data_IF_282287808932
#
_entry.id   IF_282287808932
#
_cell.length_a   1.000
_cell.length_b   1.000
_cell.length_c   1.000
_cell.angle_alpha   90.00
_cell.angle_beta   90.00
_cell.angle_gamma   90.00
#
_symmetry.space_group_name_H-M   'P 1'
#
loop_
_entity.id
_entity.type
_entity.pdbx_description
1 polymer ?
#
# COMPACT_ATOMS: atom_id res chain seq x y z
N UNK A 1 -7.58 28.62 18.53
CA UNK A 1 -6.65 29.06 17.13
C UNK A 1 -7.31 29.42 15.91
N UNK A 2 -8.36 28.12 15.52
CA UNK A 2 -9.03 28.40 14.52
C UNK A 2 -10.13 29.49 14.09
N UNK A 3 -11.07 29.88 14.96
CA UNK A 3 -11.74 30.71 14.43
C UNK A 3 -10.76 32.44 14.54
N UNK A 4 -9.84 32.94 14.39
CA UNK A 4 -8.70 33.59 14.80
C UNK A 4 -8.15 33.37 12.96
N UNK A 5 -7.72 32.16 13.06
CA UNK A 5 -7.29 31.91 11.58
C UNK A 5 -8.14 31.89 10.43
N UNK A 6 -9.49 31.42 11.02
CA UNK A 6 -10.10 31.61 9.62
C UNK A 6 -10.58 32.67 9.56
N UNK A 7 -10.80 33.87 10.07
CA UNK A 7 -10.74 35.48 9.64
C UNK A 7 -9.52 36.09 8.99
N UNK A 8 -8.54 35.57 9.38
CA UNK A 8 -7.35 35.81 8.42
C UNK A 8 -6.93 35.52 7.31
N UNK A 9 -7.65 34.01 6.77
CA UNK A 9 -7.23 33.14 5.84
C UNK A 9 -8.18 33.25 4.98
N UNK A 10 -8.04 33.64 3.30
CA UNK A 10 -9.19 33.76 2.14
C UNK A 10 -9.24 32.68 1.42
N UNK A 11 -8.04 32.49 1.17
CA UNK A 11 -8.26 31.61 -0.25
C UNK A 11 -7.74 29.99 -0.52
N UNK A 12 -7.62 29.64 -1.24
CA UNK A 12 -7.27 27.58 -0.90
C UNK A 12 -5.72 27.90 -0.66
N UNK A 13 -4.87 28.99 -1.26
CA UNK A 13 -3.43 28.56 -1.51
C UNK A 13 -3.46 28.96 0.23
N UNK A 14 -3.65 29.99 1.09
CA UNK A 14 -3.33 30.52 1.99
C UNK A 14 -3.58 29.36 3.41
N UNK A 15 -4.55 28.34 2.78
CA UNK A 15 -5.01 26.93 3.59
C UNK A 15 -3.81 26.15 3.47
N UNK A 16 -3.26 25.84 2.41
CA UNK A 16 -2.28 25.32 2.14
C UNK A 16 -0.86 25.46 2.93
N UNK A 17 -0.50 26.88 2.19
CA UNK A 17 0.36 27.37 3.20
C UNK A 17 0.71 26.92 4.42
N UNK A 18 -0.79 27.70 4.99
CA UNK A 18 -1.00 27.78 6.58
C UNK A 18 -0.53 26.15 7.38
N UNK A 19 -1.34 24.94 6.42
CA UNK A 19 -1.54 23.63 6.95
C UNK A 19 -0.22 23.37 6.88
N UNK A 20 0.66 23.64 5.92
CA UNK A 20 2.31 22.99 5.41
C UNK A 20 2.60 23.60 6.32
N UNK A 21 2.47 24.85 7.10
CA UNK A 21 3.70 25.41 7.78
C UNK A 21 3.49 24.80 9.28
N UNK A 22 2.28 24.70 9.52
CA UNK A 22 1.50 24.29 10.91
C UNK A 22 2.07 22.50 10.88
N UNK A 23 2.11 21.91 9.96
CA UNK A 23 2.60 20.38 10.08
C UNK A 23 3.57 20.16 10.15
N UNK A 24 4.99 21.28 9.64
CA UNK A 24 6.01 21.07 9.78
C UNK A 24 6.65 21.75 11.22
N UNK A 25 6.22 22.51 11.75
CA UNK A 25 5.93 23.05 12.84
C UNK A 25 5.67 21.98 14.09
N UNK A 26 4.72 21.43 14.03
CA UNK A 26 4.12 20.09 15.00
C UNK A 26 5.46 18.81 14.66
N UNK A 27 6.31 18.90 13.56
CA UNK A 27 7.00 17.58 13.58
C UNK A 27 6.32 16.15 13.12
N UNK A 28 5.39 16.37 12.26
CA UNK A 28 4.59 15.30 11.97
C UNK A 28 5.05 14.28 10.73
N UNK A 29 4.68 13.09 10.95
CA UNK A 29 5.41 12.24 10.19
C UNK A 29 4.06 12.06 9.04
N UNK A 30 5.97 12.13 7.65
CA UNK A 30 4.62 11.63 6.52
C UNK A 30 4.91 10.51 5.90
N UNK A 31 4.58 9.85 5.24
CA UNK A 31 5.39 8.19 4.22
C UNK A 31 3.57 7.96 4.14
N UNK A 32 2.60 7.99 4.49
CA UNK A 32 1.66 6.81 4.95
C UNK A 32 0.70 7.22 3.46
N UNK A 33 0.63 8.45 3.16
CA UNK A 33 -0.20 8.57 1.39
C UNK A 33 0.62 9.91 0.86
N UNK A 34 1.53 10.39 1.45
CA UNK A 34 1.93 11.84 0.58
C UNK A 34 3.36 11.87 1.74
N UNK A 35 4.33 12.22 1.03
CA UNK A 35 5.97 12.06 1.18
C UNK A 35 6.41 13.69 2.07
N UNK A 36 5.54 14.83 2.06
CA UNK A 36 5.77 15.82 2.50
C UNK A 36 4.62 16.83 3.30
N UNK A 37 4.94 17.57 3.80
CA UNK A 37 3.50 18.53 4.34
C UNK A 37 2.75 19.22 3.11
N UNK A 38 3.04 19.86 2.33
CA UNK A 38 2.31 20.58 1.22
C UNK A 38 1.54 19.75 0.39
N UNK A 39 1.98 19.05 -0.48
CA UNK A 39 1.30 17.53 -0.34
C UNK A 39 -0.26 16.83 -0.10
N UNK A 40 0.56 16.85 1.35
CA UNK A 40 -0.73 16.38 2.69
C UNK A 40 -1.47 17.56 2.80
N UNK A 41 -1.11 18.54 2.99
CA UNK A 41 -2.21 19.62 3.33
C UNK A 41 -3.09 20.28 2.18
N UNK A 42 -2.27 20.32 0.95
CA UNK A 42 -3.25 20.22 -0.10
C UNK A 42 -4.20 19.31 -0.66
N UNK A 43 -4.03 17.92 -0.21
CA UNK A 43 -5.20 17.05 -0.55
C UNK A 43 -6.41 17.20 0.64
N UNK A 44 -5.83 17.58 1.94
CA UNK A 44 -7.33 17.73 2.67
C UNK A 44 -7.60 18.88 2.85
N UNK A 45 -7.02 20.03 2.00
CA UNK A 45 -8.16 20.98 1.82
C UNK A 45 -8.78 20.71 0.82
N UNK A 46 -8.11 20.44 -0.31
CA UNK A 46 -9.16 19.68 -1.67
C UNK A 46 -9.87 19.08 -1.32
N UNK A 47 -9.95 17.70 -0.69
CA UNK A 47 -10.70 16.83 -0.18
C UNK A 47 -12.19 17.32 1.03
N UNK A 48 -11.45 18.24 1.76
CA UNK A 48 -12.81 18.87 2.36
C UNK A 48 -13.11 19.85 1.66
N UNK A 49 -13.22 20.11 0.76
CA UNK A 49 -14.03 21.40 0.01
C UNK A 49 -14.73 20.62 -1.38
N UNK A 50 -14.85 19.14 -1.56
CA UNK A 50 -14.98 18.39 -2.52
C UNK A 50 -14.75 18.81 -3.82
N UNK A 51 -13.10 19.43 -4.16
CA UNK A 51 -12.64 19.74 -5.00
C UNK A 51 -11.68 18.27 -5.61
N UNK A 52 -11.44 18.39 -7.01
CA UNK A 52 -10.82 17.57 -7.82
C UNK A 52 -9.14 17.56 -7.30
N UNK A 53 -8.53 16.49 -7.33
CA UNK A 53 -7.17 16.41 -6.22
C UNK A 53 -5.85 16.94 -7.35
N UNK A 54 -6.81 16.77 -8.50
CA UNK A 54 -5.39 17.38 -9.86
C UNK A 54 -6.14 19.04 -10.30
N UNK A 55 -6.66 19.30 -9.05
CA UNK A 55 -7.08 21.15 -9.50
C UNK A 55 -6.27 21.88 -10.12
N UNK A 56 -6.18 22.20 -10.65
CA UNK A 56 -5.08 23.19 -11.64
C UNK A 56 -4.65 24.76 -10.61
N UNK A 57 -3.67 25.20 -10.77
CA UNK A 57 -3.06 26.17 -9.69
C UNK A 57 -3.71 27.20 -9.98
N UNK A 58 -4.80 27.56 -11.19
CA UNK A 58 -5.38 29.12 -11.33
C UNK A 58 -6.88 29.10 -10.04
N UNK A 59 -7.10 28.24 -9.81
CA UNK A 59 -7.79 28.18 -8.71
C UNK A 59 -7.66 28.73 -7.06
N UNK A 60 -6.06 28.15 -6.59
CA UNK A 60 -5.39 28.56 -5.20
C UNK A 60 -5.92 29.82 -5.11
N UNK A 61 -6.43 30.76 -5.48
CA UNK A 61 -6.83 32.28 -5.57
C UNK A 61 -8.29 32.22 -5.38
N UNK A 62 -9.05 31.39 -5.23
CA UNK A 62 -10.06 31.30 -5.45
C UNK A 62 -10.87 31.57 -3.24
N UNK A 63 -11.80 32.30 -3.35
CA UNK A 63 -11.95 32.67 -1.88
C UNK A 63 -12.59 31.50 -1.39
N UNK A 64 -12.48 31.49 0.00
CA UNK A 64 -13.66 30.22 0.77
C UNK A 64 -14.84 30.76 1.91
N UNK A 65 -15.78 30.08 1.39
CA UNK A 65 -16.87 30.46 2.72
C UNK A 65 -16.26 30.33 3.78
N UNK A 66 -16.64 31.37 5.11
CA UNK A 66 -16.05 31.07 6.88
C UNK A 66 -16.01 29.51 7.21
N UNK A 67 -17.40 28.83 6.85
CA UNK A 67 -17.65 27.53 7.32
C UNK A 67 -16.66 26.46 6.43
N UNK A 68 -16.42 26.77 5.40
CA UNK A 68 -15.27 25.79 4.47
C UNK A 68 -13.83 25.40 5.34
N UNK A 69 -13.62 26.83 5.58
CA UNK A 69 -12.51 27.06 6.26
C UNK A 69 -12.45 26.31 7.67
N UNK A 70 -13.51 26.63 8.32
CA UNK A 70 -13.59 25.98 9.79
C UNK A 70 -13.54 24.49 9.77
N UNK A 71 -14.19 24.05 8.44
CA UNK A 71 -14.20 22.41 7.91
C UNK A 71 -12.46 21.82 8.12
N UNK A 72 -11.72 22.83 7.24
CA UNK A 72 -10.39 22.32 6.73
C UNK A 72 -9.20 22.94 8.00
N UNK A 73 -9.27 24.04 8.98
CA UNK A 73 -8.94 23.75 9.55
C UNK A 73 -9.19 23.35 11.13
N UNK A 74 -10.46 22.48 11.28
CA UNK A 74 -10.83 21.07 12.06
C UNK A 74 -10.23 20.19 11.45
N UNK A 75 -10.25 19.72 10.30
CA UNK A 75 -8.86 18.37 10.13
C UNK A 75 -7.56 18.57 10.37
N UNK A 76 -6.64 19.89 9.98
CA UNK A 76 -5.23 20.24 10.22
C UNK A 76 -5.22 19.93 12.12
N UNK A 77 -6.29 20.17 12.50
CA UNK A 77 -5.81 20.33 14.41
C UNK A 77 -6.19 18.70 14.66
N UNK A 78 -7.41 18.49 14.11
CA UNK A 78 -7.15 16.55 14.62
C UNK A 78 -5.65 15.99 13.82
N UNK A 79 -5.04 16.24 12.77
CA UNK A 79 -3.98 15.52 12.12
C UNK A 79 -2.70 16.03 12.66
N UNK A 80 -2.83 17.86 13.37
CA UNK A 80 -1.69 18.05 14.28
C UNK A 80 -1.51 17.17 15.92
N UNK A 81 -3.15 17.69 16.47
CA UNK A 81 -3.10 17.23 17.98
C UNK A 81 -3.15 15.58 17.93
N UNK A 82 -4.21 14.67 17.34
CA UNK A 82 -3.98 12.96 17.02
C UNK A 82 -3.34 12.35 16.49
N UNK A 83 -3.14 13.07 15.38
CA UNK A 83 -1.53 12.38 14.90
C UNK A 83 -2.60 11.22 13.70
N UNK A 84 -3.74 11.35 13.66
CA UNK A 84 -4.38 10.54 12.71
C UNK A 84 -3.80 10.79 11.05
N UNK A 85 -3.08 9.99 10.19
CA UNK A 85 -3.10 9.38 8.95
C UNK A 85 -4.19 10.22 8.21
N UNK A 86 -4.09 11.29 7.65
CA UNK A 86 -4.59 12.17 6.11
C UNK A 86 -5.70 10.96 5.75
N UNK A 87 -5.22 9.63 5.34
CA UNK A 87 -6.22 9.03 4.59
C UNK A 87 -6.97 8.50 5.86
N UNK A 88 -7.22 8.40 6.48
CA UNK A 88 -7.74 8.19 7.76
C UNK A 88 -9.16 8.88 8.03
N UNK A 89 -8.12 10.39 8.03
CA UNK A 89 -9.40 11.54 8.12
C UNK A 89 -10.13 12.02 7.49
N UNK A 90 -9.52 11.29 5.65
CA UNK A 90 -10.51 11.76 4.55
C UNK A 90 -11.41 10.86 4.40
N UNK A 91 -11.08 9.70 4.91
CA UNK A 91 -11.48 7.64 4.84
C UNK A 91 -11.07 7.54 3.12
N UNK A 92 -10.09 8.24 2.67
CA UNK A 92 -9.82 7.67 1.29
C UNK A 92 -8.08 7.86 0.55
N UNK A 93 -7.98 6.94 0.16
CA UNK A 93 -6.24 6.68 -0.22
C UNK A 93 -5.97 6.39 -1.80
N UNK A 94 -5.10 7.10 -2.36
CA UNK A 94 -5.38 6.61 -4.06
C UNK A 94 -3.92 5.80 -4.14
N UNK A 95 -3.78 5.07 -5.26
CA UNK A 95 -3.39 4.10 -5.15
C UNK A 95 -3.45 3.74 -7.08
N UNK A 96 -2.26 3.46 -7.63
CA UNK A 96 -1.87 3.32 -8.77
C UNK A 96 -3.56 4.16 -9.82
N UNK A 97 -3.48 4.95 -9.39
CA UNK A 97 -4.76 6.23 -9.99
C UNK A 97 -5.88 6.04 -10.29
N UNK A 98 -6.38 4.96 -8.58
CA UNK A 98 -7.43 4.72 -8.18
C UNK A 98 -8.05 5.08 -6.87
N UNK A 99 -9.03 5.63 -6.67
CA UNK A 99 -9.38 6.26 -5.66
C UNK A 99 -10.03 4.91 -4.52
N UNK A 100 -9.81 4.50 -3.19
CA UNK A 100 -9.79 3.71 -2.61
C UNK A 100 -10.29 4.11 -1.15
N UNK A 101 -11.65 3.55 -0.74
CA UNK A 101 -11.61 4.01 0.83
C UNK A 101 -10.49 3.15 1.89
N UNK A 102 -10.12 3.98 2.55
CA UNK A 102 -9.21 3.79 3.97
C UNK A 102 -9.39 3.78 5.24
N UNK A 103 -9.57 3.29 6.08
CA UNK A 103 -9.49 3.02 7.52
C UNK A 103 -8.60 2.42 8.51
N UNK A 104 -8.66 2.20 9.78
CA UNK A 104 -7.87 1.67 10.35
C UNK A 104 -8.02 -0.17 10.21
N UNK A 105 -8.69 -0.63 9.17
CA UNK A 105 -9.06 -2.23 9.02
C UNK A 105 -8.07 -2.80 8.01
N UNK A 106 -7.25 -1.55 7.63
CA UNK A 106 -5.70 -2.23 6.76
C UNK A 106 -5.05 -1.14 6.53
N UNK A 107 -3.96 -1.41 6.31
CA UNK A 107 -2.69 -0.41 5.82
C UNK A 107 -3.07 0.85 4.85
N UNK A 108 -3.08 1.65 4.83
CA UNK A 108 -3.10 2.70 4.08
C UNK A 108 -2.14 2.49 2.77
N UNK A 109 -3.11 2.26 1.73
CA UNK A 109 -2.45 2.24 -0.06
C UNK A 109 -1.21 3.38 -0.03
N UNK A 110 0.14 1.77 0.00
CA UNK A 110 1.49 3.09 -0.26
C UNK A 110 2.48 2.29 -0.97
N UNK A 111 2.47 1.18 -1.42
CA UNK A 111 3.07 0.42 -1.91
C UNK A 111 3.76 0.53 -3.05
N UNK A 112 4.99 0.93 -3.77
CA UNK A 112 5.53 1.19 -5.22
C UNK A 112 5.25 -0.06 -5.99
N UNK A 113 4.49 -1.12 -5.62
CA UNK A 113 4.07 -2.02 -6.56
C UNK A 113 2.61 -1.17 -7.69
N UNK A 114 1.85 -0.03 -7.08
CA UNK A 114 1.71 0.44 -8.51
C UNK A 114 1.78 0.64 -9.07
N UNK A 115 3.43 0.98 -9.66
CA UNK A 115 4.22 1.27 -10.79
C UNK A 115 4.55 0.12 -11.67
N UNK A 116 4.77 -0.61 -11.08
CA UNK A 116 4.04 -2.33 -12.20
C UNK A 116 3.30 -2.39 -12.40
N UNK A 117 2.13 -2.29 -11.71
CA UNK A 117 1.08 -2.60 -11.85
C UNK A 117 0.29 -1.80 -13.16
N UNK A 118 0.48 -0.25 -13.37
CA UNK A 118 0.62 0.53 -14.19
C UNK A 118 1.28 0.51 -15.26
N UNK A 119 2.71 -0.68 -15.11
CA UNK A 119 3.77 -0.72 -16.38
C UNK A 119 3.15 -1.91 -17.03
N UNK A 120 2.10 -2.62 -16.13
CA UNK A 120 1.69 -4.01 -16.83
C UNK A 120 2.92 -5.19 -16.31
N UNK A 121 3.49 -4.81 -15.57
CA UNK A 121 4.25 -5.57 -15.05
C UNK A 121 5.82 -5.78 -15.88
N UNK A 122 5.94 -4.75 -16.95
CA UNK A 122 6.85 -5.43 -17.73
C UNK A 122 8.10 -4.60 -17.03
N UNK A 123 9.29 -5.26 -17.74
CA UNK A 123 9.86 -6.48 -18.67
C UNK A 123 9.60 -7.51 -17.33
N UNK A 124 9.43 -7.46 -16.21
CA UNK A 124 9.11 -8.61 -15.47
C UNK A 124 8.78 -9.88 -16.78
N UNK A 125 7.04 -9.69 -16.56
CA UNK A 125 6.55 -10.68 -17.20
C UNK A 125 6.60 -11.43 -18.21
N UNK A 126 8.00 -10.16 -19.61
CA UNK A 126 8.73 -10.99 -20.47
C UNK A 126 7.73 -10.92 -21.89
N UNK A 127 6.62 -10.88 -22.22
CA UNK A 127 5.97 -11.56 -23.12
C UNK A 127 4.96 -12.77 -22.26
N UNK A 128 5.18 -12.81 -21.29
CA UNK A 128 4.11 -14.47 -20.75
C UNK A 128 2.68 -13.76 -20.82
N UNK A 129 1.78 -14.92 -21.03
CA UNK A 129 0.38 -14.56 -20.44
C UNK A 129 0.14 -14.78 -19.57
N UNK A 130 -0.68 -13.90 -18.91
CA UNK A 130 -1.30 -14.06 -17.26
C UNK A 130 -2.56 -14.22 -17.48
N UNK A 131 -3.18 -15.38 -17.05
CA UNK A 131 -4.82 -15.56 -16.97
C UNK A 131 -5.51 -15.31 -15.68
N UNK A 132 -4.58 -16.03 -15.02
CA UNK A 132 -5.10 -15.87 -13.33
C UNK A 132 -3.30 -15.27 -12.30
N UNK A 133 -4.18 -14.22 -11.39
CA UNK A 133 -3.05 -13.71 -10.87
C UNK A 133 -3.65 -13.35 -8.89
N UNK A 134 -2.86 -13.16 -8.64
CA UNK A 134 -3.13 -13.50 -6.75
C UNK A 134 -2.46 -12.06 -6.08
N UNK A 135 -3.20 -11.54 -5.28
CA UNK A 135 -2.17 -10.91 -4.60
C UNK A 135 -2.67 -11.60 -3.07
N UNK A 136 -1.93 -11.65 -2.48
CA UNK A 136 -1.21 -12.17 -1.22
C UNK A 136 -0.93 -11.27 -0.31
N UNK A 137 -1.63 -11.64 0.91
CA UNK A 137 -1.85 -10.34 2.01
C UNK A 137 -3.01 -8.95 1.21
N UNK A 138 -3.69 -9.03 0.99
CA UNK A 138 -4.09 -8.21 -0.09
C UNK A 138 -4.82 -7.14 0.65
N UNK A 139 -4.74 -6.99 2.12
CA UNK A 139 -5.31 -5.88 3.18
C UNK A 139 -6.34 -4.92 2.45
N UNK A 140 -6.82 -3.58 2.28
CA UNK A 140 -7.59 -3.05 1.66
C UNK A 140 -7.80 -4.11 0.31
N UNK A 141 -7.58 -4.61 -0.40
CA UNK A 141 -7.85 -4.96 -1.57
C UNK A 141 -7.49 -4.22 -2.55
N UNK A 142 -5.95 -3.40 -2.16
CA UNK A 142 -5.55 -1.90 -3.37
C UNK A 142 -4.58 -2.65 -4.54
N UNK A 143 -3.97 -3.84 -4.38
CA UNK A 143 -3.17 -4.54 -5.08
C UNK A 143 -4.11 -5.45 -6.10
N UNK A 144 -4.94 -6.24 -5.42
CA UNK A 144 -6.08 -7.01 -6.13
C UNK A 144 -6.47 -6.51 -7.48
N UNK A 145 -7.65 -5.32 -6.51
CA UNK A 145 -8.54 -4.34 -7.61
C UNK A 145 -7.63 -3.60 -8.58
N UNK A 146 -6.63 -2.97 -8.23
CA UNK A 146 -5.48 -2.27 -9.53
C UNK A 146 -4.97 -3.14 -10.43
N UNK A 147 -4.71 -4.76 -10.41
CA UNK A 147 -4.35 -5.31 -10.86
C UNK A 147 -5.77 -5.93 -11.95
N UNK A 148 -6.61 -6.09 -11.69
CA UNK A 148 -8.07 -6.44 -12.54
C UNK A 148 -8.44 -5.41 -13.17
N UNK A 149 -8.66 -3.87 -13.08
CA UNK A 149 -8.76 -2.85 -13.40
C UNK A 149 -8.09 -2.65 -14.68
N UNK A 150 -6.62 -2.40 -14.57
CA UNK A 150 -5.82 -2.17 -15.25
C UNK A 150 -5.75 -3.78 -16.21
N UNK A 151 -6.55 -4.83 -15.94
CA UNK A 151 -6.31 -6.23 -16.77
C UNK A 151 -7.51 -6.62 -16.45
N UNK A 152 -9.16 -6.29 -17.36
CA UNK A 152 -10.31 -6.94 -17.28
C UNK A 152 -10.47 -8.42 -17.57
N UNK A 153 -9.63 -8.75 -18.79
CA UNK A 153 -9.28 -9.88 -18.54
C UNK A 153 -8.86 -11.35 -17.86
N UNK A 154 -7.87 -10.47 -17.43
CA UNK A 154 -7.28 -11.20 -15.52
C UNK A 154 -8.40 -11.85 -14.68
N UNK A 155 -8.34 -13.01 -14.34
CA UNK A 155 -9.17 -13.35 -12.98
C UNK A 155 -7.95 -13.52 -11.41
N UNK A 156 -8.73 -12.92 -11.04
CA UNK A 156 -7.74 -12.18 -9.54
C UNK A 156 -8.07 -12.22 -8.81
N UNK A 157 -7.29 -13.10 -7.71
CA UNK A 157 -7.71 -13.88 -6.27
C UNK A 157 -7.23 -12.53 -5.49
N UNK A 158 -7.84 -12.57 -4.34
CA UNK A 158 -7.64 -11.10 -3.07
C UNK A 158 -7.21 -11.85 -1.85
N UNK A 159 -6.56 -12.64 -1.03
CA UNK A 159 -6.73 -13.42 -0.12
C UNK A 159 -5.67 -12.30 1.28
N UNK A 160 -6.47 -12.41 2.03
CA UNK A 160 -5.70 -11.90 3.91
C UNK A 160 -6.67 -12.76 4.63
N UNK A 161 -6.02 -12.72 6.04
CA UNK A 161 -6.50 -13.81 6.93
C UNK A 161 -7.02 -12.76 7.97
N UNK A 162 -7.18 -11.01 7.78
CA UNK A 162 -8.35 -10.57 8.81
C UNK A 162 -9.77 -10.32 7.88
N UNK A 163 -10.61 -11.14 8.86
CA UNK A 163 -12.10 -10.23 8.25
C UNK A 163 -12.71 -8.75 8.25
N UNK A 164 -11.51 -8.11 8.83
CA UNK A 164 -11.77 -6.57 8.43
C UNK A 164 -11.15 -6.14 7.65
N UNK A 165 -9.73 -6.64 7.52
CA UNK A 165 -9.32 -5.92 5.94
C UNK A 165 -10.06 -6.50 4.86
N UNK A 166 -10.95 -8.08 4.44
CA UNK A 166 -11.72 -8.51 3.89
C UNK A 166 -12.78 -7.74 3.28
N UNK A 167 -13.07 -7.18 5.14
CA UNK A 167 -14.78 -6.34 4.38
C UNK A 167 -14.17 -4.85 4.06
N UNK A 168 -13.23 -4.41 4.36
CA UNK A 168 -12.63 -2.86 3.47
C UNK A 168 -12.71 -3.40 1.93
N UNK A 169 -11.52 -4.53 1.75
CA UNK A 169 -11.27 -4.78 0.49
C UNK A 169 -12.59 -5.00 -0.30
N UNK A 170 -14.00 -5.64 0.26
CA UNK A 170 -15.15 -5.92 -0.49
C UNK A 170 -15.65 -4.42 -0.88
N UNK A 171 -15.66 -3.97 0.52
CA UNK A 171 -16.55 -2.27 0.10
C UNK A 171 -15.36 -1.38 -0.87
N UNK A 172 -14.22 -1.78 -1.44
CA UNK A 172 -13.67 -1.22 -1.99
C UNK A 172 -13.37 -1.90 -3.52
N UNK A 173 -14.07 -3.17 -3.73
CA UNK A 173 -14.47 -3.99 -4.66
C UNK A 173 -15.29 -3.41 -5.49
N UNK A 174 -16.64 -3.04 -4.68
CA UNK A 174 -17.60 -2.77 -5.29
C UNK A 174 -17.87 -1.01 -5.42
N UNK A 175 -17.06 -0.81 -4.67
CA UNK A 175 -16.88 0.54 -5.02
C UNK A 175 -16.24 0.96 -6.88
N UNK A 176 -15.14 0.31 -7.05
CA UNK A 176 -14.27 0.02 -7.98
C UNK A 176 -14.68 -0.83 -9.42
N UNK A 177 -16.13 -1.80 -8.82
CA UNK A 177 -16.47 -2.19 -9.84
C UNK A 177 -15.58 -3.33 -10.17
N UNK A 178 -15.26 -3.75 -9.67
CA UNK A 178 -13.96 -4.92 -9.75
C UNK A 178 -14.41 -6.42 -10.07
N UNK A 179 -15.58 -6.64 -10.70
CA UNK A 179 -16.37 -7.92 -10.94
C UNK A 179 -14.86 -9.13 -10.98
N UNK A 180 -14.07 -8.66 -11.89
CA UNK A 180 -12.74 -10.11 -12.10
C UNK A 180 -12.16 -10.35 -10.53
N UNK A 181 -12.19 -9.41 -9.71
CA UNK A 181 -11.01 -10.25 -8.30
C UNK A 181 -12.19 -10.55 -7.60
N UNK A 182 -11.84 -11.86 -7.00
CA UNK A 182 -12.37 -12.54 -6.14
C UNK A 182 -11.34 -12.15 -4.73
N UNK A 183 -12.50 -12.12 -3.35
CA UNK A 183 -11.81 -11.76 -2.25
C UNK A 183 -11.83 -13.15 -1.65
N UNK A 184 -11.10 -13.95 -0.71
CA UNK A 184 -11.18 -15.46 -0.01
C UNK A 184 -10.35 -14.94 1.12
N UNK A 185 -10.82 -15.30 2.63
CA UNK A 185 -10.37 -15.57 3.76
C UNK A 185 -8.86 -16.85 3.32
N UNK A 186 -8.04 -16.39 3.76
CA UNK A 186 -6.81 -17.68 3.88
C UNK A 186 -5.43 -16.73 4.70
N UNK A 187 -4.75 -17.82 5.47
CA UNK A 187 -3.55 -17.72 6.26
C UNK A 187 -2.73 -18.49 4.75
N UNK A 188 -1.81 -17.28 4.39
CA UNK A 188 -1.19 -17.03 2.86
C UNK A 188 -1.90 -18.13 2.05
N UNK A 189 -1.55 -19.24 1.70
CA UNK A 189 -1.64 -20.23 0.66
C UNK A 189 -2.84 -21.26 1.27
N UNK A 190 -2.90 -21.15 2.38
CA UNK A 190 -3.86 -22.20 3.31
C UNK A 190 -5.30 -22.61 2.70
N UNK A 191 -5.89 -21.60 2.29
CA UNK A 191 -7.06 -21.08 1.81
C UNK A 191 -7.40 -21.50 0.63
N UNK A 192 -6.32 -21.76 -0.26
CA UNK A 192 -6.31 -21.91 -1.91
C UNK A 192 -6.28 -23.14 -2.82
N UNK A 193 -6.26 -24.23 -1.62
CA UNK A 193 -6.48 -25.55 -2.34
C UNK A 193 -5.35 -25.93 -3.35
N UNK A 194 -5.85 -26.67 -4.59
CA UNK A 194 -5.05 -26.21 -5.68
C UNK A 194 -5.04 -25.60 -6.76
N UNK A 195 -5.00 -24.17 -6.23
CA UNK A 195 -5.05 -23.18 -7.50
C UNK A 195 -3.75 -23.04 -8.18
N UNK A 196 -3.28 -22.31 -8.74
CA UNK A 196 -2.21 -22.14 -9.60
C UNK A 196 -2.59 -20.77 -10.40
N UNK A 197 -1.12 -19.93 -10.01
CA UNK A 197 -1.12 -18.65 -11.13
C UNK A 197 -0.35 -18.53 -11.68
N UNK A 198 -0.43 -17.56 -12.78
CA UNK A 198 0.33 -17.18 -13.37
C UNK A 198 1.79 -16.15 -12.87
N UNK A 199 0.57 -15.36 -11.78
CA UNK A 199 1.35 -14.05 -11.27
C UNK A 199 0.92 -13.92 -9.75
N UNK A 200 1.78 -14.24 -8.85
CA UNK A 200 1.77 -13.63 -7.69
C UNK A 200 2.51 -12.59 -7.16
N UNK A 201 1.84 -11.79 -6.50
CA UNK A 201 2.02 -10.57 -5.89
C UNK A 201 1.90 -10.20 -4.68
N UNK A 202 2.56 -9.61 -3.43
CA UNK A 202 1.99 -9.83 -2.25
C UNK A 202 3.29 -8.32 -1.94
N UNK A 203 3.01 -7.88 -0.94
CA UNK A 203 3.39 -6.83 -0.10
C UNK A 203 2.89 -7.50 1.53
N UNK A 204 3.49 -7.94 1.87
CA UNK A 204 3.37 -8.88 3.31
C UNK A 204 3.96 -8.09 4.08
N UNK A 205 3.67 -7.96 5.79
CA UNK A 205 4.43 -7.43 6.95
C UNK A 205 5.66 -7.93 6.68
N UNK A 206 6.62 -6.74 6.84
CA UNK A 206 8.27 -7.16 6.75
C UNK A 206 8.46 -6.38 8.07
N UNK A 207 7.89 -5.15 8.64
CA UNK A 207 8.99 -4.60 9.65
C UNK A 207 9.15 -5.26 11.04
N UNK A 208 10.17 -4.81 11.17
CA UNK A 208 10.89 -6.10 12.45
C UNK A 208 10.16 -5.53 13.51
N UNK A 209 10.49 -6.27 14.81
CA UNK A 209 9.76 -5.88 15.99
C UNK A 209 10.25 -5.07 16.41
N UNK A 210 11.21 -4.86 16.12
CA UNK A 210 12.43 -3.63 17.24
C UNK A 210 11.70 -1.98 16.30
N UNK A 211 12.06 -2.33 14.99
CA UNK A 211 11.27 -1.23 14.17
C UNK A 211 9.68 -0.96 14.71
N UNK A 212 9.05 -1.96 14.51
CA UNK A 212 7.49 -1.60 14.88
C UNK A 212 7.33 -0.60 16.41
N UNK A 213 8.18 -1.31 17.05
CA UNK A 213 8.09 -0.83 18.39
C UNK A 213 8.57 0.68 18.43
N UNK A 214 9.82 1.06 17.46
CA UNK A 214 9.99 2.48 16.97
C UNK A 214 9.13 3.64 16.26
N UNK A 215 8.47 2.87 15.73
CA UNK A 215 7.40 3.60 14.62
C UNK A 215 6.97 4.84 15.37
N UNK A 216 7.07 6.22 14.55
CA UNK A 216 6.06 7.18 15.00
C UNK A 216 4.60 7.02 15.41
N UNK A 217 4.25 8.00 16.20
CA UNK A 217 2.83 7.89 16.56
C UNK A 217 1.62 7.83 15.30
N UNK A 218 2.55 8.04 14.15
CA UNK A 218 0.66 7.90 13.19
C UNK A 218 0.92 6.68 12.74
N UNK A 219 1.67 5.57 12.98
CA UNK A 219 1.66 4.38 12.78
C UNK A 219 0.80 3.48 13.51
N UNK A 220 0.36 4.01 14.84
CA UNK A 220 -0.35 3.05 15.88
C UNK A 220 -1.68 3.16 15.33
N UNK A 221 -2.12 3.87 14.42
CA UNK A 221 -3.60 3.51 13.86
C UNK A 221 -3.75 2.56 12.90
N UNK A 222 -2.42 1.99 12.58
CA UNK A 222 -3.00 0.65 11.22
C UNK A 222 -2.67 -0.43 12.31
N UNK A 223 -3.13 -1.70 11.50
CA UNK A 223 -3.09 -2.35 12.05
C UNK A 223 -1.88 -3.29 12.21
N UNK A 224 -1.33 -3.60 13.93
CA UNK A 224 0.05 -4.78 14.04
C UNK A 224 0.12 -5.28 13.07
N UNK A 225 -0.86 -6.74 12.79
CA UNK A 225 -1.20 -7.49 12.24
C UNK A 225 -0.33 -7.27 10.65
N UNK A 226 -0.79 -5.80 10.07
CA UNK A 226 0.04 -5.70 8.49
C UNK A 226 1.47 -4.47 8.25
N UNK A 227 2.08 -5.27 9.46
CA UNK A 227 3.16 -4.40 9.88
C UNK A 227 4.57 -5.59 10.40
N UNK A 228 4.43 -5.89 11.64
CA UNK A 228 5.38 -6.73 12.11
C UNK A 228 5.57 -8.37 11.63
N UNK A 229 6.27 -8.71 11.57
CA UNK A 229 7.22 -9.68 11.06
C UNK A 229 7.75 -10.73 11.19
N UNK A 230 8.18 -10.31 12.95
CA UNK A 230 9.38 -10.57 13.92
C UNK A 230 10.43 -10.26 13.64
N UNK A 231 11.78 -11.16 14.10
CA UNK A 231 13.21 -10.37 14.43
C UNK A 231 13.32 -9.07 13.39
N UNK A 232 13.67 -10.52 11.94
CA UNK A 232 14.24 -10.04 11.20
C UNK A 232 13.67 -9.38 9.64
N UNK A 233 12.46 -9.42 10.30
CA UNK A 233 11.07 -8.99 8.72
C UNK A 233 10.76 -10.34 7.59
N UNK A 234 11.60 -11.54 7.90
CA UNK A 234 11.17 -12.23 6.95
C UNK A 234 10.44 -13.41 7.34
N UNK A 235 9.58 -13.23 8.47
CA UNK A 235 9.18 -14.65 8.34
C UNK A 235 8.09 -15.10 7.66
N UNK A 236 7.33 -14.24 7.38
CA UNK A 236 6.26 -14.39 6.71
C UNK A 236 6.93 -14.58 5.24
N UNK A 237 7.93 -13.73 4.42
CA UNK A 237 8.48 -13.88 3.49
C UNK A 237 9.02 -15.67 2.81
N UNK A 238 9.93 -15.94 4.51
CA UNK A 238 10.34 -17.47 3.66
C UNK A 238 9.39 -18.41 3.73
N UNK A 239 8.66 -18.51 4.26
CA UNK A 239 6.85 -18.97 4.11
C UNK A 239 6.33 -19.03 2.71
N UNK A 240 6.19 -17.36 2.48
CA UNK A 240 5.60 -17.31 0.91
C UNK A 240 6.54 -18.05 0.03
N UNK A 241 7.73 -17.61 -0.23
CA UNK A 241 9.14 -18.49 -1.08
C UNK A 241 9.06 -19.98 -1.09
N UNK A 242 8.38 -20.80 0.04
CA UNK A 242 8.61 -21.80 0.52
C UNK A 242 7.35 -22.61 -0.28
N UNK A 243 6.27 -21.73 -0.10
CA UNK A 243 5.00 -22.44 -0.47
C UNK A 243 4.36 -22.24 -1.97
N UNK A 244 5.47 -20.99 -2.39
CA UNK A 244 4.80 -19.87 -3.56
C UNK A 244 4.77 -21.14 -4.78
N UNK A 245 6.20 -22.27 -5.19
CA UNK A 245 5.89 -23.17 -5.73
C UNK A 245 4.60 -24.15 -6.10
N UNK A 246 4.20 -24.22 -5.40
CA UNK A 246 3.25 -24.99 -5.31
C UNK A 246 1.73 -24.19 -5.84
N UNK A 247 1.50 -23.29 -6.19
CA UNK A 247 0.91 -22.65 -6.21
C UNK A 247 1.11 -21.30 -7.59
N UNK A 248 2.24 -21.15 -8.17
CA UNK A 248 2.83 -21.09 -9.54
C UNK A 248 2.77 -21.69 -10.60
N UNK A 249 2.43 -21.17 -11.92
CA UNK A 249 2.26 -22.06 -12.86
C UNK A 249 3.81 -22.13 -13.24
N UNK A 250 4.13 -23.28 -14.07
CA UNK A 250 5.36 -24.45 -14.70
C UNK A 250 6.71 -22.51 -14.83
N UNK A 251 5.80 -21.50 -15.73
CA UNK A 251 6.21 -20.80 -16.08
C UNK A 251 6.01 -19.06 -14.94
N UNK A 252 5.70 -19.67 -13.88
CA UNK A 252 4.87 -18.35 -13.01
C UNK A 252 5.88 -17.01 -12.19
N UNK A 253 5.34 -16.60 -12.35
CA UNK A 253 6.16 -14.93 -11.63
C UNK A 253 5.77 -14.77 -10.19
N UNK A 254 6.49 -14.85 -9.49
CA UNK A 254 6.44 -14.13 -7.88
C UNK A 254 6.90 -12.58 -7.84
N UNK A 255 6.20 -11.70 -7.40
CA UNK A 255 6.76 -10.36 -7.38
C UNK A 255 6.84 -9.89 -5.80
N UNK A 256 7.38 -9.66 -4.51
CA UNK A 256 7.15 -9.48 -3.37
C UNK A 256 7.86 -8.38 -2.74
N UNK A 257 7.20 -7.43 -2.07
CA UNK A 257 8.03 -6.07 -1.24
C UNK A 257 8.06 -7.34 -0.01
N UNK A 258 9.52 -6.55 0.37
CA UNK A 258 10.33 -6.85 1.91
C UNK A 258 10.91 -5.39 2.18
N UNK A 259 10.49 -4.21 1.63
CA UNK A 259 11.03 -2.97 2.09
C UNK A 259 12.36 -2.78 2.93
N UNK A 260 13.17 -2.31 3.95
CA UNK A 260 14.01 -2.40 4.13
C UNK A 260 15.14 -4.11 5.05
N UNK A 261 14.56 -4.93 4.70
CA UNK A 261 14.73 -6.50 5.16
C UNK A 261 15.22 -6.83 3.69
N UNK A 262 15.42 -5.90 2.48
CA UNK A 262 16.15 -6.64 1.20
C UNK A 262 17.27 -7.26 1.47
N UNK A 263 18.37 -6.46 2.35
CA UNK A 263 19.40 -6.61 2.28
C UNK A 263 19.49 -8.52 3.52
N UNK A 264 18.98 -8.26 4.55
CA UNK A 264 19.01 -9.21 5.05
C UNK A 264 18.32 -10.50 4.92
N UNK A 265 17.46 -10.65 3.60
CA UNK A 265 17.10 -11.03 2.38
C UNK A 265 17.52 -11.92 1.40
N UNK A 266 19.42 -10.83 0.88
CA UNK A 266 20.35 -11.43 0.17
C UNK A 266 21.25 -11.95 0.73
N UNK A 267 21.21 -11.60 2.40
CA UNK A 267 22.56 -12.54 2.81
C UNK A 267 21.66 -14.30 3.30
N UNK A 268 20.85 -14.56 3.75
CA UNK A 268 20.12 -15.55 3.45
C UNK A 268 20.17 -16.31 2.33
N UNK A 269 19.71 -15.88 1.16
CA UNK A 269 19.83 -16.65 -0.15
C UNK A 269 20.68 -16.14 -1.47
N UNK A 270 21.55 -15.82 -0.69
CA UNK A 270 22.74 -15.45 -1.82
C UNK A 270 22.78 -15.97 -2.89
N UNK A 271 22.19 -17.33 -2.82
CA UNK A 271 22.10 -18.23 -4.20
C UNK A 271 21.22 -18.57 -5.12
N UNK A 272 20.14 -17.93 -4.47
CA UNK A 272 18.85 -17.52 -5.14
C UNK A 272 18.83 -16.26 -5.95
N UNK A 273 18.55 -16.48 -7.34
CA UNK A 273 18.46 -15.21 -8.21
C UNK A 273 17.31 -14.21 -8.22
N UNK A 274 17.52 -13.83 -7.27
CA UNK A 274 16.43 -12.55 -6.72
C UNK A 274 16.31 -11.40 -7.63
N UNK A 275 15.19 -11.45 -9.02
CA UNK A 275 15.56 -9.65 -9.62
C UNK A 275 14.76 -8.50 -8.87
N UNK A 276 15.82 -7.93 -8.38
CA UNK A 276 15.48 -6.53 -7.76
C UNK A 276 14.97 -5.45 -8.54
N UNK A 277 13.70 -5.08 -8.43
CA UNK A 277 13.09 -4.05 -9.33
C UNK A 277 13.65 -2.74 -8.43
N UNK A 278 14.01 -1.76 -9.80
CA UNK A 278 14.81 -0.40 -9.33
C UNK A 278 13.25 0.63 -9.87
N UNK A 279 13.18 1.38 -8.97
CA UNK A 279 12.50 2.43 -9.56
C UNK A 279 12.57 4.03 -9.34
N UNK A 280 12.25 4.78 -9.95
CA UNK A 280 12.39 6.01 -10.09
C UNK A 280 12.90 6.72 -9.20
N UNK A 281 12.71 6.51 -8.35
CA UNK A 281 13.02 7.08 -6.60
C UNK A 281 13.36 6.27 -5.79
N UNK A 282 14.55 5.90 -5.62
CA UNK A 282 15.03 4.55 -4.55
C UNK A 282 14.67 3.63 -4.87
N UNK A 283 15.45 3.19 -3.60
CA UNK A 283 15.21 1.45 -3.36
C UNK A 283 13.85 1.31 -2.89
N UNK A 284 12.84 0.24 -3.06
CA UNK A 284 12.21 -0.12 -2.52
C UNK A 284 12.07 -1.76 -1.77
N UNK A 285 12.79 -2.32 -2.02
CA UNK A 285 13.01 -3.94 -1.53
C UNK A 285 11.55 -4.36 -1.75
N UNK A 286 11.47 -4.31 -3.40
CA UNK A 286 10.69 -5.32 -4.66
C UNK A 286 11.50 -6.14 -5.27
N UNK A 287 11.36 -7.26 -4.85
CA UNK A 287 11.93 -8.61 -5.93
C UNK A 287 10.96 -9.09 -7.22
N UNK A 288 11.34 -9.45 -8.26
CA UNK A 288 10.64 -10.51 -9.13
C UNK A 288 11.54 -11.70 -8.98
N UNK A 289 11.04 -12.91 -8.52
CA UNK A 289 11.28 -14.69 -8.72
C UNK A 289 10.50 -15.25 -9.74
N UNK A 290 11.40 -16.29 -10.50
CA UNK A 290 10.51 -17.16 -11.39
C UNK A 290 10.17 -18.70 -10.33
N UNK A 291 9.25 -19.50 -11.25
CA UNK A 291 8.73 -20.48 -10.49
C UNK A 291 9.64 -21.45 -9.69
N UNK A 292 10.82 -21.82 -11.11
CA UNK A 292 12.13 -22.52 -11.83
C UNK A 292 12.83 -22.23 -10.64
N UNK A 293 13.09 -21.01 -10.15
CA UNK A 293 14.38 -20.71 -9.43
C UNK A 293 14.56 -20.97 -7.91
N UNK A 294 12.60 -20.75 -7.37
CA UNK A 294 12.26 -20.88 -6.24
C UNK A 294 12.13 -23.02 -6.06
N UNK A 295 11.96 -23.53 -6.93
CA UNK A 295 11.85 -25.04 -7.07
C UNK A 295 13.38 -25.29 -6.85
N UNK A 296 14.24 -25.07 -7.38
CA UNK A 296 15.62 -24.98 -7.54
C UNK A 296 16.46 -25.27 -6.56
N UNK A 297 15.77 -23.86 -5.68
CA UNK A 297 16.59 -23.66 -3.96
C UNK A 297 15.72 -24.27 -3.05
N UNK A 298 14.50 -24.66 -3.29
CA UNK A 298 13.46 -25.53 -1.97
C UNK A 298 14.08 -25.85 -1.09
N UNK A 299 14.79 -26.37 -0.97
CA UNK A 299 16.13 -27.63 -0.18
C UNK A 299 16.25 -25.98 1.54
N UNK A 300 16.84 -25.40 0.29
CA UNK A 300 17.65 -24.01 1.73
C UNK A 300 16.35 -23.30 1.87
N UNK A 301 15.44 -22.59 1.50
CA UNK A 301 14.25 -21.76 1.65
C UNK A 301 13.42 -22.37 2.65
N UNK A 302 13.02 -23.97 2.24
CA UNK A 302 12.18 -24.68 3.92
C UNK A 302 13.07 -24.70 4.84
N UNK A 303 14.31 -25.15 4.58
CA UNK A 303 15.26 -24.98 6.06
C UNK A 303 15.17 -23.81 6.83
N UNK A 304 15.19 -22.38 6.11
CA UNK A 304 15.00 -21.24 6.56
C UNK A 304 13.85 -20.77 6.81
N UNK A 305 13.10 -21.14 6.45
CA UNK A 305 11.64 -21.11 6.78
C UNK A 305 11.08 -21.93 8.15
N UNK A 306 11.77 -22.46 8.84
CA UNK A 306 11.50 -23.54 9.33
C UNK A 306 12.10 -23.38 10.76
N UNK A 307 13.41 -22.52 10.96
CA UNK A 307 14.06 -21.87 11.71
C UNK A 307 13.37 -21.09 12.83
#
# INVERSE_FOLDING_TARGET
>A
MTAAAADELHTIIDLIRYGTSRFNAAGLTFGHSYDNALDEATQLVLHSLHLPHDLGPAYGQARLLRSEKEQVLGLFERRINERVPAAYLTGEAWFAGLSFKSDARALVPRSPIAELIEAGFEPWLGGREVTRALDLCTGSGCIAIAMGHYNPQWDVDGVDISDDALALAAENKARLHADNVTLLKSDLFAGLGGRQYDLIVTNPPYVTNDETDALPQEYSYEPELGLRAGDDGLDLVLKILRDAPQHLSEDGLLICEVGESEQHLVKLLPEVDLAWVEFKVGQMGIFAVECRELIAHGARIAELASA
#
